data_IF_331932826723
#
_entry.id   IF_331932826723
#
_cell.length_a   1.000
_cell.length_b   1.000
_cell.length_c   1.000
_cell.angle_alpha   90.00
_cell.angle_beta   90.00
_cell.angle_gamma   90.00
#
_symmetry.space_group_name_H-M   'P 1'
#
loop_
_entity.id
_entity.type
_entity.pdbx_description
1 polymer ?
2 water ?
#
# COMPACT_ATOMS: atom_id res chain seq x y z
N UNK A 15 -0.84 4.33 29.06
CA UNK A 15 0.36 3.93 28.25
C UNK A 15 1.69 4.17 28.98
N UNK A 16 2.66 3.24 28.80
CA UNK A 16 3.97 3.36 29.44
C UNK A 16 4.50 4.79 29.36
N UNK A 17 5.06 5.28 30.46
CA UNK A 17 5.63 6.63 30.49
C UNK A 17 6.79 6.69 29.48
N UNK A 18 6.85 7.77 28.70
CA UNK A 18 7.90 7.95 27.70
C UNK A 18 7.50 7.46 26.33
N UNK A 19 6.33 6.82 26.25
CA UNK A 19 5.76 6.29 25.02
C UNK A 19 5.60 7.34 23.93
N UNK A 20 4.84 8.37 24.26
CA UNK A 20 4.57 9.46 23.35
C UNK A 20 5.89 10.06 22.88
N UNK A 21 7.02 9.51 23.35
CA UNK A 21 8.35 9.98 22.98
C UNK A 21 9.11 9.01 22.07
N UNK A 22 8.49 7.90 21.69
CA UNK A 22 9.19 6.95 20.83
C UNK A 22 9.46 7.54 19.46
N UNK A 23 10.56 7.12 18.86
CA UNK A 23 11.01 7.56 17.55
C UNK A 23 9.92 7.35 16.48
N UNK A 24 9.54 6.09 16.29
CA UNK A 24 8.48 5.71 15.35
C UNK A 24 7.20 6.51 15.58
N UNK A 25 6.72 6.55 16.81
CA UNK A 25 5.52 7.31 17.11
C UNK A 25 5.63 8.77 16.68
N UNK A 26 6.74 9.42 17.01
CA UNK A 26 6.91 10.83 16.64
C UNK A 26 7.00 11.09 15.13
N UNK A 27 7.63 10.15 14.43
CA UNK A 27 7.75 10.23 12.98
C UNK A 27 6.36 10.05 12.36
N UNK A 28 5.62 9.06 12.84
CA UNK A 28 4.29 8.84 12.29
C UNK A 28 3.36 9.99 12.66
N UNK A 29 3.58 10.57 13.83
CA UNK A 29 2.79 11.70 14.27
C UNK A 29 3.01 12.86 13.33
N UNK A 30 4.26 13.17 13.05
CA UNK A 30 4.58 14.23 12.11
C UNK A 30 4.01 13.85 10.74
N UNK A 31 4.35 12.67 10.23
CA UNK A 31 3.83 12.23 8.95
C UNK A 31 2.33 12.38 8.79
N UNK A 32 1.56 12.01 9.81
CA UNK A 32 0.11 12.12 9.74
C UNK A 32 -0.36 13.56 9.60
N UNK A 33 0.27 14.47 10.33
CA UNK A 33 -0.10 15.89 10.20
C UNK A 33 0.15 16.35 8.76
N UNK A 34 1.25 15.87 8.18
CA UNK A 34 1.61 16.21 6.82
C UNK A 34 0.61 15.68 5.81
N UNK A 35 0.17 14.45 6.04
CA UNK A 35 -0.76 13.77 5.19
C UNK A 35 -2.05 14.54 5.23
N UNK A 36 -2.48 14.91 6.42
CA UNK A 36 -3.69 15.68 6.53
C UNK A 36 -3.56 17.01 5.81
N UNK A 37 -2.46 17.73 6.02
CA UNK A 37 -2.27 18.99 5.33
C UNK A 37 -2.26 18.77 3.81
N UNK A 38 -1.61 17.70 3.34
CA UNK A 38 -1.54 17.42 1.91
C UNK A 38 -2.88 17.18 1.23
N UNK A 39 -3.84 16.72 2.02
CA UNK A 39 -5.19 16.43 1.54
C UNK A 39 -5.14 15.87 0.12
N UNK A 40 -4.50 14.71 -0.02
CA UNK A 40 -4.37 14.06 -1.30
C UNK A 40 -5.67 13.41 -1.78
N UNK A 41 -6.07 13.81 -2.97
CA UNK A 41 -7.28 13.29 -3.58
C UNK A 41 -7.09 11.81 -3.85
N UNK A 42 -8.10 11.02 -3.51
CA UNK A 42 -8.03 9.59 -3.75
C UNK A 42 -7.28 8.74 -2.74
N UNK A 43 -6.90 9.34 -1.61
CA UNK A 43 -6.15 8.65 -0.59
C UNK A 43 -6.66 8.96 0.82
N UNK A 44 -6.97 7.91 1.56
CA UNK A 44 -7.48 8.03 2.92
C UNK A 44 -6.69 7.08 3.77
N UNK A 45 -6.28 7.54 4.95
CA UNK A 45 -5.50 6.71 5.86
C UNK A 45 -5.85 7.13 7.27
N UNK A 46 -6.14 6.15 8.09
CA UNK A 46 -6.53 6.44 9.45
C UNK A 46 -5.84 5.51 10.45
N UNK A 47 -5.26 6.07 11.53
CA UNK A 47 -4.60 5.25 12.54
C UNK A 47 -5.72 4.46 13.20
N UNK A 48 -5.53 3.16 13.36
CA UNK A 48 -6.56 2.36 13.96
C UNK A 48 -6.07 1.83 15.31
N UNK A 49 -5.10 2.54 15.90
CA UNK A 49 -4.55 2.19 17.21
C UNK A 49 -3.84 3.38 17.84
N UNK A 50 -3.79 3.39 19.17
CA UNK A 50 -3.15 4.47 19.93
C UNK A 50 -1.67 4.53 19.61
N UNK A 51 -1.15 3.37 19.25
CA UNK A 51 0.24 3.18 18.86
C UNK A 51 0.64 4.05 17.67
N UNK A 52 -0.32 4.18 16.77
CA UNK A 52 -0.17 4.87 15.52
C UNK A 52 0.63 3.96 14.61
N UNK A 53 0.67 2.70 15.01
CA UNK A 53 1.39 1.67 14.28
C UNK A 53 0.51 0.92 13.29
N UNK A 54 -0.79 0.88 13.58
CA UNK A 54 -1.72 0.16 12.75
C UNK A 54 -2.59 1.12 11.99
N UNK A 55 -2.62 0.97 10.66
CA UNK A 55 -3.41 1.85 9.80
C UNK A 55 -4.37 1.17 8.86
N UNK A 56 -5.45 1.87 8.54
CA UNK A 56 -6.41 1.38 7.59
C UNK A 56 -6.41 2.36 6.43
N UNK A 57 -6.10 1.85 5.25
CA UNK A 57 -6.03 2.72 4.11
C UNK A 57 -6.81 2.28 2.88
N UNK A 58 -7.23 3.28 2.12
CA UNK A 58 -7.96 3.13 0.86
C UNK A 58 -7.31 4.03 -0.19
N UNK A 59 -6.86 3.41 -1.27
CA UNK A 59 -6.22 4.15 -2.34
C UNK A 59 -6.97 3.94 -3.65
N UNK A 60 -7.43 5.02 -4.27
CA UNK A 60 -8.16 4.89 -5.53
C UNK A 60 -7.23 4.48 -6.67
N UNK A 61 -7.79 3.70 -7.59
CA UNK A 61 -7.03 3.23 -8.74
C UNK A 61 -6.47 4.40 -9.52
N UNK A 62 -5.23 4.29 -9.97
CA UNK A 62 -4.63 5.38 -10.72
C UNK A 62 -5.46 5.74 -11.95
N UNK A 63 -5.20 6.93 -12.47
CA UNK A 63 -5.91 7.40 -13.66
C UNK A 63 -5.38 6.78 -14.92
N UNK A 64 -6.32 6.40 -15.78
CA UNK A 64 -5.99 5.80 -17.06
C UNK A 64 -5.24 4.48 -16.84
N UNK A 65 -5.64 3.75 -15.80
CA UNK A 65 -5.02 2.47 -15.50
C UNK A 65 -6.15 1.45 -15.42
N UNK A 66 -5.76 0.18 -15.50
CA UNK A 66 -6.72 -0.89 -15.41
C UNK A 66 -7.63 -0.78 -14.18
N UNK A 67 -7.12 -0.21 -13.10
CA UNK A 67 -7.89 -0.07 -11.87
C UNK A 67 -8.63 1.24 -11.74
N UNK A 68 -8.85 1.93 -12.86
CA UNK A 68 -9.57 3.19 -12.82
C UNK A 68 -10.97 2.96 -12.27
N UNK A 69 -11.31 3.67 -11.20
CA UNK A 69 -12.61 3.52 -10.60
C UNK A 69 -12.61 2.51 -9.46
N UNK A 70 -11.50 1.80 -9.30
CA UNK A 70 -11.38 0.82 -8.24
C UNK A 70 -10.70 1.41 -6.99
N UNK A 71 -10.71 0.66 -5.90
CA UNK A 71 -10.12 1.12 -4.65
C UNK A 71 -9.34 0.04 -3.92
N UNK A 72 -8.07 0.30 -3.62
CA UNK A 72 -7.25 -0.68 -2.91
C UNK A 72 -7.45 -0.45 -1.42
N UNK A 73 -7.99 -1.45 -0.74
CA UNK A 73 -8.21 -1.37 0.70
C UNK A 73 -7.13 -2.19 1.38
N UNK A 74 -6.25 -1.51 2.10
CA UNK A 74 -5.11 -2.14 2.74
C UNK A 74 -5.00 -1.82 4.22
N UNK A 75 -4.08 -2.52 4.88
CA UNK A 75 -3.75 -2.22 6.26
C UNK A 75 -2.23 -2.06 6.20
N UNK A 76 -1.72 -1.11 6.98
CA UNK A 76 -0.27 -0.88 7.02
C UNK A 76 0.19 -0.99 8.47
N UNK A 77 1.06 -1.96 8.73
CA UNK A 77 1.58 -2.17 10.05
C UNK A 77 3.02 -1.71 10.15
N UNK A 78 3.22 -0.62 10.89
CA UNK A 78 4.55 -0.10 11.16
C UNK A 78 5.07 -0.79 12.44
N UNK A 79 6.38 -0.72 12.63
CA UNK A 79 7.03 -1.27 13.81
C UNK A 79 7.82 -0.14 14.52
N UNK A 80 8.21 -0.41 15.76
CA UNK A 80 8.96 0.54 16.57
C UNK A 80 10.31 0.84 15.91
N UNK A 81 10.62 0.14 14.83
CA UNK A 81 11.88 0.38 14.11
C UNK A 81 11.63 1.39 12.99
N UNK A 82 10.37 1.74 12.78
CA UNK A 82 10.04 2.63 11.69
C UNK A 82 10.97 3.75 11.39
N UNK A 83 11.14 3.83 10.06
CA UNK A 83 11.93 4.76 9.31
C UNK A 83 13.25 4.01 9.08
N UNK A 84 13.64 3.12 9.97
CA UNK A 84 14.84 2.32 9.71
C UNK A 84 14.34 1.08 8.95
N UNK A 85 13.05 0.80 9.08
CA UNK A 85 12.42 -0.36 8.47
C UNK A 85 11.07 -0.01 7.88
N UNK A 86 10.72 -0.65 6.75
CA UNK A 86 9.45 -0.44 6.05
C UNK A 86 8.24 -1.03 6.78
N UNK A 87 7.07 -0.42 6.62
CA UNK A 87 5.91 -1.00 7.31
C UNK A 87 5.56 -2.29 6.58
N UNK A 88 4.61 -3.05 7.10
CA UNK A 88 4.18 -4.25 6.39
C UNK A 88 2.80 -3.89 5.83
N UNK A 89 2.65 -4.00 4.52
CA UNK A 89 1.38 -3.68 3.88
C UNK A 89 0.70 -4.98 3.42
N UNK A 90 -0.58 -5.07 3.71
CA UNK A 90 -1.36 -6.21 3.31
C UNK A 90 -2.71 -5.80 2.81
N UNK A 91 -3.19 -6.56 1.82
CA UNK A 91 -4.50 -6.34 1.24
C UNK A 91 -5.50 -7.01 2.15
N UNK A 92 -6.50 -6.26 2.61
CA UNK A 92 -7.50 -6.82 3.50
C UNK A 92 -8.13 -8.05 2.84
N UNK A 93 -8.51 -7.92 1.57
CA UNK A 93 -9.09 -9.04 0.83
C UNK A 93 -8.21 -9.31 -0.37
N UNK A 94 -7.54 -10.47 -0.36
CA UNK A 94 -6.65 -10.85 -1.45
C UNK A 94 -7.31 -10.52 -2.77
N UNK A 95 -6.67 -9.65 -3.58
CA UNK A 95 -7.16 -9.22 -4.89
C UNK A 95 -6.58 -10.07 -6.01
N UNK A 96 -7.21 -10.01 -7.18
CA UNK A 96 -6.73 -10.73 -8.36
C UNK A 96 -5.77 -9.72 -9.00
N UNK A 97 -4.50 -9.81 -8.64
CA UNK A 97 -3.52 -8.83 -9.09
C UNK A 97 -2.20 -9.52 -9.37
N UNK A 98 -1.54 -9.15 -10.45
CA UNK A 98 -0.26 -9.73 -10.86
C UNK A 98 0.87 -9.67 -9.82
N UNK A 99 0.90 -8.63 -8.99
CA UNK A 99 1.98 -8.51 -8.02
C UNK A 99 1.60 -8.72 -6.57
N UNK A 100 0.34 -9.07 -6.31
CA UNK A 100 -0.08 -9.30 -4.93
C UNK A 100 -0.04 -10.79 -4.67
N UNK A 101 0.70 -11.18 -3.63
CA UNK A 101 0.82 -12.58 -3.27
C UNK A 101 -0.58 -13.12 -3.07
N UNK A 102 -1.01 -14.06 -3.93
CA UNK A 102 -2.35 -14.63 -3.81
C UNK A 102 -2.59 -15.36 -2.49
N UNK A 103 -1.49 -15.71 -1.82
CA UNK A 103 -1.54 -16.43 -0.55
C UNK A 103 -1.38 -15.53 0.69
N UNK A 104 -0.54 -14.51 0.57
CA UNK A 104 -0.24 -13.56 1.65
C UNK A 104 -1.03 -12.25 1.58
N UNK A 105 -1.62 -11.96 0.42
CA UNK A 105 -2.37 -10.72 0.25
C UNK A 105 -1.42 -9.54 0.29
N UNK A 106 -0.14 -9.85 0.32
CA UNK A 106 0.89 -8.85 0.37
C UNK A 106 1.40 -8.48 -1.02
N UNK A 107 1.48 -7.18 -1.29
CA UNK A 107 1.95 -6.65 -2.57
C UNK A 107 3.47 -6.69 -2.73
N UNK A 108 3.98 -7.21 -3.85
CA UNK A 108 5.40 -7.27 -4.10
C UNK A 108 5.88 -5.90 -4.54
N UNK A 109 6.44 -5.17 -3.59
CA UNK A 109 6.92 -3.83 -3.83
C UNK A 109 8.37 -3.82 -3.40
N UNK A 110 9.25 -3.39 -4.29
CA UNK A 110 10.66 -3.35 -3.93
C UNK A 110 11.07 -2.68 -2.62
N UNK A 111 10.73 -1.41 -2.48
CA UNK A 111 11.09 -0.66 -1.29
C UNK A 111 10.47 -1.21 -0.03
N UNK A 112 9.65 -2.25 -0.20
CA UNK A 112 9.01 -2.86 0.93
C UNK A 112 9.62 -4.20 1.24
N UNK A 113 10.11 -4.87 0.20
CA UNK A 113 10.68 -6.21 0.34
C UNK A 113 12.17 -6.26 0.17
N UNK A 114 12.72 -5.27 -0.51
CA UNK A 114 14.15 -5.27 -0.70
C UNK A 114 14.77 -4.26 0.27
N UNK A 115 15.54 -4.74 1.26
CA UNK A 115 16.19 -3.88 2.26
C UNK A 115 17.00 -2.76 1.63
N UNK A 116 17.67 -3.06 0.52
CA UNK A 116 18.49 -2.10 -0.18
C UNK A 116 17.65 -1.03 -0.84
N UNK A 117 16.36 -1.31 -1.00
CA UNK A 117 15.45 -0.38 -1.64
C UNK A 117 14.74 0.53 -0.66
N UNK A 118 14.69 0.16 0.61
CA UNK A 118 14.06 1.03 1.58
C UNK A 118 14.83 2.34 1.67
N UNK A 119 14.15 3.41 2.04
CA UNK A 119 14.81 4.70 2.16
C UNK A 119 14.14 5.44 3.31
N UNK A 120 14.94 6.02 4.20
CA UNK A 120 14.35 6.71 5.34
C UNK A 120 13.60 7.97 4.96
N UNK A 121 13.61 8.26 3.66
CA UNK A 121 12.93 9.43 3.13
C UNK A 121 11.50 9.07 2.83
N UNK A 122 11.20 7.78 2.89
CA UNK A 122 9.85 7.32 2.67
C UNK A 122 8.95 7.65 3.87
N UNK A 123 8.04 8.61 3.72
CA UNK A 123 7.11 8.98 4.79
C UNK A 123 5.73 8.37 4.52
N UNK A 124 4.81 8.44 5.48
CA UNK A 124 3.48 7.89 5.24
C UNK A 124 2.92 8.33 3.88
N UNK A 125 3.10 9.61 3.54
CA UNK A 125 2.64 10.19 2.27
C UNK A 125 3.30 9.53 1.06
N UNK A 126 4.61 9.38 1.11
CA UNK A 126 5.39 8.77 0.04
C UNK A 126 4.89 7.40 -0.25
N UNK A 127 4.84 6.62 0.81
CA UNK A 127 4.39 5.24 0.74
C UNK A 127 3.00 5.15 0.12
N UNK A 128 2.13 6.07 0.48
CA UNK A 128 0.78 6.03 -0.05
C UNK A 128 0.76 6.39 -1.54
N UNK A 129 1.45 7.47 -1.94
CA UNK A 129 1.49 7.84 -3.34
C UNK A 129 2.23 6.77 -4.11
N UNK A 130 3.36 6.29 -3.60
CA UNK A 130 4.08 5.26 -4.35
C UNK A 130 3.19 4.03 -4.57
N UNK A 131 2.51 3.59 -3.51
CA UNK A 131 1.60 2.43 -3.60
C UNK A 131 0.57 2.62 -4.71
N UNK A 132 -0.06 3.78 -4.71
CA UNK A 132 -1.04 4.09 -5.73
C UNK A 132 -0.50 3.86 -7.13
N UNK A 133 0.64 4.46 -7.45
CA UNK A 133 1.19 4.29 -8.78
C UNK A 133 1.61 2.88 -9.11
N UNK A 134 2.34 2.25 -8.20
CA UNK A 134 2.82 0.91 -8.40
C UNK A 134 1.70 -0.10 -8.51
N UNK A 135 0.75 -0.06 -7.58
CA UNK A 135 -0.33 -1.03 -7.64
C UNK A 135 -1.23 -0.84 -8.88
N UNK A 136 -1.11 0.30 -9.54
CA UNK A 136 -1.88 0.56 -10.75
C UNK A 136 -1.06 0.27 -12.01
N UNK A 137 0.15 -0.22 -11.83
CA UNK A 137 1.04 -0.52 -12.93
C UNK A 137 1.87 -1.73 -12.62
N UNK A 138 1.26 -2.91 -12.73
CA UNK A 138 1.92 -4.19 -12.47
C UNK A 138 3.25 -4.41 -13.22
N UNK A 139 4.11 -5.21 -12.60
CA UNK A 139 5.40 -5.56 -13.16
C UNK A 139 5.18 -6.92 -13.79
N UNK A 140 4.72 -6.93 -15.04
CA UNK A 140 4.46 -8.19 -15.72
C UNK A 140 5.70 -9.07 -15.75
N UNK A 141 6.87 -8.44 -15.64
CA UNK A 141 8.16 -9.13 -15.67
C UNK A 141 8.11 -10.53 -15.06
N UNK A 142 7.96 -10.59 -13.75
CA UNK A 142 7.91 -11.88 -13.12
C UNK A 142 6.91 -11.81 -11.99
N UNK A 143 5.62 -11.84 -12.35
CA UNK A 143 4.50 -11.76 -11.42
C UNK A 143 4.36 -12.92 -10.48
N UNK A 144 3.80 -12.62 -9.31
CA UNK A 144 3.56 -13.62 -8.30
C UNK A 144 2.23 -14.31 -8.65
N UNK A 145 1.33 -13.57 -9.31
CA UNK A 145 0.05 -14.12 -9.72
C UNK A 145 0.05 -14.21 -11.26
N UNK A 146 0.38 -15.41 -11.73
CA UNK A 146 0.48 -15.75 -13.15
C UNK A 146 -0.79 -15.59 -13.96
N UNK A 147 -1.89 -16.15 -13.47
CA UNK A 147 -3.16 -16.05 -14.18
C UNK A 147 -3.60 -14.62 -14.33
N UNK A 148 -3.41 -13.83 -13.29
CA UNK A 148 -3.80 -12.43 -13.33
C UNK A 148 -3.02 -11.70 -14.41
N UNK A 149 -1.70 -11.90 -14.41
CA UNK A 149 -0.81 -11.25 -15.38
C UNK A 149 -1.19 -11.68 -16.81
N UNK A 150 -1.26 -12.99 -16.99
CA UNK A 150 -1.64 -13.56 -18.27
C UNK A 150 -2.92 -12.90 -18.82
N UNK A 151 -3.99 -12.90 -18.04
CA UNK A 151 -5.25 -12.31 -18.49
C UNK A 151 -5.14 -10.82 -18.75
N UNK A 152 -4.29 -10.17 -17.96
CA UNK A 152 -4.08 -8.74 -18.09
C UNK A 152 -3.44 -8.44 -19.43
N UNK A 153 -2.38 -9.20 -19.73
CA UNK A 153 -1.66 -9.04 -20.98
C UNK A 153 -2.60 -9.03 -22.20
N UNK A 154 -3.32 -10.12 -22.39
CA UNK A 154 -4.25 -10.20 -23.51
C UNK A 154 -5.63 -9.79 -23.05
N UNK A 155 -6.23 -8.81 -23.71
CA UNK A 155 -7.57 -8.40 -23.32
C UNK A 155 -7.65 -7.82 -21.91
N UNK A 156 -7.15 -6.60 -21.75
CA UNK A 156 -7.19 -5.92 -20.47
C UNK A 156 -8.65 -5.61 -20.11
N UNK A 157 -9.55 -5.74 -21.08
CA UNK A 157 -10.97 -5.47 -20.85
C UNK A 157 -11.58 -6.61 -20.05
N UNK A 158 -11.19 -7.83 -20.39
CA UNK A 158 -11.68 -9.00 -19.69
C UNK A 158 -11.17 -8.90 -18.26
N UNK A 159 -9.88 -8.60 -18.16
CA UNK A 159 -9.23 -8.44 -16.87
C UNK A 159 -10.11 -7.56 -15.98
N UNK A 160 -10.46 -6.38 -16.48
CA UNK A 160 -11.31 -5.46 -15.72
C UNK A 160 -12.61 -6.11 -15.32
N UNK A 161 -13.22 -6.82 -16.25
CA UNK A 161 -14.49 -7.47 -15.98
C UNK A 161 -14.38 -8.35 -14.76
N UNK A 162 -13.25 -9.05 -14.67
CA UNK A 162 -12.98 -9.94 -13.55
C UNK A 162 -12.84 -9.13 -12.26
N UNK A 163 -12.12 -8.02 -12.34
CA UNK A 163 -11.96 -7.17 -11.17
C UNK A 163 -13.34 -6.79 -10.63
N UNK A 164 -14.19 -6.24 -11.50
CA UNK A 164 -15.55 -5.82 -11.11
C UNK A 164 -16.27 -6.99 -10.44
N UNK A 165 -16.12 -8.17 -11.02
CA UNK A 165 -16.75 -9.36 -10.47
C UNK A 165 -16.24 -9.64 -9.06
N UNK A 166 -14.99 -9.27 -8.80
CA UNK A 166 -14.38 -9.48 -7.49
C UNK A 166 -14.77 -8.41 -6.48
N UNK A 167 -15.44 -7.38 -6.97
CA UNK A 167 -15.89 -6.29 -6.12
C UNK A 167 -17.35 -6.49 -5.75
#
# INVERSE_FOLDING_TARGET
MGSSHHHHHHSSGLVPRGSMHGRAYLLLHRDFCDLKENNYKGITAKPVSEDMMEWEVEIEGLQNSVWQGLVFQLTIHFTSEYNYAPPVVKFITIPFHPNVDPHTGQPCIDFLDNPEKWNTNYTLSSILLALQVMLSNPVLENPVNLEAARILVKDESLYRTILRLFNRP
#
